data_IF_499380084608
#
_entry.id   IF_499380084608
#
_cell.length_a   1.000
_cell.length_b   1.000
_cell.length_c   1.000
_cell.angle_alpha   90.00
_cell.angle_beta   90.00
_cell.angle_gamma   90.00
#
_symmetry.space_group_name_H-M   'P 1'
#
loop_
_entity.id
_entity.type
_entity.pdbx_description
1 polymer ?
#
# COMPACT_ATOMS: atom_id res chain seq x y z
N UNK A 1 -13.87 -6.11 29.59
CA UNK A 1 -14.10 -5.26 28.75
C UNK A 1 -14.48 -6.40 27.42
N UNK A 2 -15.39 -6.80 26.74
CA UNK A 2 -16.27 -7.90 26.15
C UNK A 2 -15.31 -7.61 25.15
N UNK A 3 -14.23 -8.51 24.59
CA UNK A 3 -13.57 -8.63 23.35
C UNK A 3 -15.20 -8.28 22.45
N UNK A 4 -15.11 -7.55 20.69
CA UNK A 4 -15.94 -7.58 20.01
C UNK A 4 -16.02 -8.81 19.26
N UNK A 5 -17.12 -9.25 18.98
CA UNK A 5 -17.29 -10.72 18.88
C UNK A 5 -17.15 -10.81 17.54
N UNK A 6 -16.97 -11.85 16.77
CA UNK A 6 -17.00 -12.38 15.12
C UNK A 6 -18.08 -12.03 14.41
N UNK A 7 -19.29 -12.10 15.09
CA UNK A 7 -20.32 -11.52 14.11
C UNK A 7 -20.29 -10.55 13.81
N UNK A 8 -20.24 -9.50 14.80
CA UNK A 8 -20.18 -8.01 14.86
C UNK A 8 -18.43 -7.81 13.90
N UNK A 9 -17.71 -8.54 13.47
CA UNK A 9 -16.53 -8.02 12.64
C UNK A 9 -16.98 -8.28 10.96
N UNK A 10 -17.81 -9.49 11.02
CA UNK A 10 -18.15 -9.95 9.83
C UNK A 10 -19.26 -8.83 9.26
N UNK A 11 -20.21 -8.62 10.11
CA UNK A 11 -20.70 -6.94 10.16
C UNK A 11 -20.35 -6.01 9.08
N UNK A 12 -19.53 -5.53 10.01
CA UNK A 12 -18.90 -4.57 9.71
C UNK A 12 -17.79 -4.29 8.40
N UNK A 13 -17.22 -5.73 8.53
CA UNK A 13 -16.18 -6.11 7.04
C UNK A 13 -17.98 -5.99 5.95
N UNK A 14 -18.67 -6.25 6.16
CA UNK A 14 -19.55 -6.65 4.73
C UNK A 14 -19.95 -5.14 4.49
N UNK A 15 -20.13 -4.19 5.36
CA UNK A 15 -21.04 -3.12 5.11
C UNK A 15 -19.50 -2.11 4.75
N UNK A 16 -18.77 -2.32 5.51
CA UNK A 16 -17.32 -1.47 4.15
C UNK A 16 -17.40 -2.18 2.94
N UNK A 17 -17.41 -3.39 2.64
CA UNK A 17 -17.57 -4.06 1.36
C UNK A 17 -18.40 -3.70 0.39
N UNK A 18 -19.56 -3.53 0.85
CA UNK A 18 -20.73 -2.95 0.47
C UNK A 18 -21.06 -1.33 -0.05
N UNK A 19 -19.53 -0.71 0.12
CA UNK A 19 -19.64 1.22 0.34
C UNK A 19 -18.60 0.94 -0.97
N UNK A 20 -17.61 -0.02 -1.18
CA UNK A 20 -16.48 -0.26 -1.90
C UNK A 20 -16.46 -1.24 -3.16
N UNK A 21 -17.55 -1.45 -3.80
CA UNK A 21 -18.15 -2.29 -4.93
C UNK A 21 -16.94 -2.92 -5.89
N UNK A 22 -15.95 -2.01 -5.93
CA UNK A 22 -14.81 -2.14 -6.36
C UNK A 22 -13.64 -3.42 -5.60
N UNK A 23 -13.68 -4.07 -4.04
CA UNK A 23 -12.84 -4.35 -3.46
C UNK A 23 -13.50 -6.11 -3.20
N UNK A 24 -12.85 -7.00 -3.03
CA UNK A 24 -13.05 -7.91 -2.36
C UNK A 24 -12.93 -7.70 -1.37
N UNK A 25 -13.51 -9.05 -0.12
CA UNK A 25 -13.32 -9.53 1.49
C UNK A 25 -11.91 -10.23 1.48
N UNK A 26 -11.04 -9.66 1.02
CA UNK A 26 -9.86 -10.72 1.56
C UNK A 26 -9.50 -11.74 3.07
N UNK A 27 -9.81 -10.73 4.13
CA UNK A 27 -9.76 -11.06 5.43
C UNK A 27 -10.99 -10.77 6.27
N UNK A 28 -11.34 -11.15 7.24
CA UNK A 28 -12.16 -10.30 8.53
C UNK A 28 -11.13 -8.30 8.38
N UNK A 29 -12.11 -7.56 8.44
CA UNK A 29 -11.41 -5.78 8.02
C UNK A 29 -10.62 -5.91 7.54
N UNK A 30 -10.71 -6.51 6.19
CA UNK A 30 -9.45 -6.21 5.36
C UNK A 30 -10.19 -6.40 3.85
N UNK A 31 -10.33 -5.44 2.96
CA UNK A 31 -10.60 -5.38 1.79
C UNK A 31 -9.68 -5.25 0.90
N UNK A 32 -9.44 -5.79 -0.56
CA UNK A 32 -8.54 -5.66 -1.44
C UNK A 32 -8.79 -5.79 -3.00
N UNK A 33 -8.26 -5.05 -3.34
CA UNK A 33 -8.71 -4.86 -4.98
C UNK A 33 -7.02 -5.54 -5.62
N UNK A 34 -6.97 -5.91 -6.68
CA UNK A 34 -5.70 -6.68 -7.42
C UNK A 34 -5.70 -5.64 -8.84
N UNK A 35 -5.01 -4.95 -8.53
CA UNK A 35 -4.59 -3.95 -9.97
C UNK A 35 -2.56 -4.79 -10.57
N UNK A 36 -2.68 -5.65 -11.75
CA UNK A 36 -2.00 -5.94 -12.32
C UNK A 36 -0.65 -6.54 -10.87
N UNK A 37 0.37 -6.07 -10.30
CA UNK A 37 1.21 -6.81 -9.54
C UNK A 37 0.36 -5.48 -8.16
N UNK A 38 0.09 -4.95 -7.92
CA UNK A 38 -0.43 -4.20 -7.13
C UNK A 38 -1.90 -4.38 -6.51
N UNK A 39 -1.50 -4.55 -5.05
CA UNK A 39 -2.59 -4.75 -4.28
C UNK A 39 -3.18 -3.18 -4.08
N UNK A 40 -4.40 -2.80 -3.67
CA UNK A 40 -4.58 -1.51 -2.75
C UNK A 40 -6.02 -1.82 -2.36
N UNK A 41 -6.07 -1.34 -0.83
CA UNK A 41 -6.65 -1.95 0.13
C UNK A 41 -7.18 -1.04 1.08
N UNK A 42 -8.49 -1.40 1.50
CA UNK A 42 -8.87 -0.48 2.94
C UNK A 42 -8.52 -1.82 3.80
N UNK A 43 -7.95 -1.66 5.25
CA UNK A 43 -8.05 -1.99 6.49
C UNK A 43 -8.35 -1.23 7.69
N UNK A 44 -9.36 -2.32 8.31
CA UNK A 44 -9.80 -1.42 9.66
C UNK A 44 -9.05 -1.90 10.62
N UNK A 45 -7.59 -1.65 11.38
CA UNK A 45 -7.52 -1.77 12.06
C UNK A 45 -7.85 -2.00 13.68
N UNK A 46 -7.80 -2.55 14.22
CA UNK A 46 -8.74 -2.90 15.76
C UNK A 46 -7.34 -1.99 17.17
N UNK A 47 -8.75 -1.08 17.52
CA UNK A 47 -7.73 -0.41 18.71
C UNK A 47 -7.23 -1.49 19.60
N UNK A 48 -6.10 -0.89 20.55
CA UNK A 48 -6.03 -2.31 21.69
C UNK A 48 -6.59 -2.61 22.72
N UNK A 49 -7.87 -1.55 22.91
CA UNK A 49 -8.73 -1.58 23.45
C UNK A 49 -9.96 -2.32 23.04
N UNK A 50 -9.81 -2.85 21.57
CA UNK A 50 -10.98 -3.72 21.09
C UNK A 50 -12.39 -3.21 20.58
N UNK A 51 -12.37 -2.03 21.12
CA UNK A 51 -13.71 -1.32 20.94
C UNK A 51 -14.21 -0.04 19.73
N UNK A 52 -12.94 -0.15 19.39
CA UNK A 52 -12.82 0.78 17.82
C UNK A 52 -12.28 0.20 16.66
N UNK A 53 -12.61 0.66 15.63
CA UNK A 53 -11.42 0.54 14.63
C UNK A 53 -10.82 1.33 13.45
N UNK A 54 -9.85 1.72 12.99
CA UNK A 54 -9.00 2.71 12.35
C UNK A 54 -9.06 2.46 10.93
N UNK A 55 -9.82 3.32 10.19
CA UNK A 55 -9.82 3.12 8.67
C UNK A 55 -8.57 3.25 7.40
N UNK A 56 -8.04 2.38 7.17
CA UNK A 56 -6.70 3.19 6.68
C UNK A 56 -6.54 2.49 5.13
N UNK A 57 -6.81 3.48 3.83
CA UNK A 57 -6.44 3.35 2.74
C UNK A 57 -4.74 2.95 2.41
N UNK A 58 -4.47 1.76 1.51
CA UNK A 58 -3.33 1.57 1.51
C UNK A 58 -3.12 0.83 -0.14
N UNK A 59 -1.63 0.73 -0.29
CA UNK A 59 -1.20 -0.38 -1.30
C UNK A 59 -0.14 -1.53 -0.98
N UNK A 60 0.05 -2.37 -1.89
CA UNK A 60 0.74 -3.47 -1.43
C UNK A 60 1.74 -3.58 -2.94
N UNK A 61 2.83 -3.45 -3.15
CA UNK A 61 3.70 -4.36 -4.22
C UNK A 61 3.63 -5.70 -3.98
N UNK A 62 4.00 -6.70 -5.33
CA UNK A 62 3.64 -8.14 -5.42
C UNK A 62 4.69 -8.29 -5.97
N UNK A 63 5.46 -7.27 -6.32
CA UNK A 63 7.14 -6.80 -7.09
C UNK A 63 8.46 -7.56 -6.48
N UNK A 64 8.15 -7.50 -4.62
CA UNK A 64 9.12 -8.33 -4.01
C UNK A 64 8.84 -9.33 -3.08
N UNK A 65 8.82 -10.07 -2.23
CA UNK A 65 8.30 -11.36 -1.54
C UNK A 65 8.74 -10.56 -0.18
N UNK A 66 7.49 -10.62 0.47
CA UNK A 66 6.86 -10.23 2.07
C UNK A 66 6.13 -11.30 2.15
N UNK A 67 6.43 -11.52 3.93
CA UNK A 67 5.60 -12.32 4.70
C UNK A 67 4.20 -11.93 4.44
N UNK A 68 3.89 -10.17 4.80
CA UNK A 68 2.75 -9.81 4.72
C UNK A 68 1.99 -8.75 4.45
N UNK A 69 0.63 -8.48 3.93
CA UNK A 69 0.46 -7.58 3.08
C UNK A 69 0.98 -6.23 3.84
N UNK A 70 1.80 -5.28 3.39
CA UNK A 70 2.17 -4.20 3.57
C UNK A 70 0.90 -3.08 4.13
N UNK A 71 1.54 -2.30 4.31
CA UNK A 71 0.34 -0.61 4.23
C UNK A 71 0.92 0.46 3.93
N UNK A 72 1.79 -0.27 2.40
CA UNK A 72 2.64 0.94 2.19
C UNK A 72 2.10 2.34 1.36
N UNK A 73 2.15 3.61 1.42
CA UNK A 73 1.49 4.65 1.44
C UNK A 73 0.29 4.82 2.18
N UNK A 74 -0.05 4.24 3.65
CA UNK A 74 -1.03 3.72 4.61
C UNK A 74 -1.79 5.45 5.07
N UNK A 75 -2.69 5.49 4.54
CA UNK A 75 -3.40 6.86 4.75
C UNK A 75 -4.89 6.69 5.69
N UNK A 76 -4.16 6.31 7.40
CA UNK A 76 -5.25 6.84 8.14
C UNK A 76 -6.18 7.77 8.02
N UNK A 77 -7.32 6.82 8.44
CA UNK A 77 -8.07 8.35 8.38
C UNK A 77 -8.26 9.30 9.72
N UNK A 78 -8.13 10.99 9.18
CA UNK A 78 -8.11 11.83 10.39
C UNK A 78 -8.87 12.78 10.30
N UNK A 79 -9.21 13.53 11.27
CA UNK A 79 -10.12 14.40 11.72
C UNK A 79 -9.51 15.80 10.93
N UNK A 80 -10.30 16.63 11.16
CA UNK A 80 -10.34 17.81 10.59
C UNK A 80 -8.89 18.51 10.96
N UNK A 81 -8.63 18.20 12.66
CA UNK A 81 -7.05 18.76 12.98
C UNK A 81 -5.94 17.79 13.20
N UNK A 82 -6.47 16.83 12.26
CA UNK A 82 -5.67 15.98 11.72
C UNK A 82 -5.15 14.99 12.96
N UNK A 83 -5.81 14.08 13.82
CA UNK A 83 -5.85 13.29 14.76
C UNK A 83 -6.44 12.26 13.90
N UNK A 84 -5.70 10.89 14.22
CA UNK A 84 -6.07 9.60 13.68
C UNK A 84 -7.55 9.50 14.33
N UNK A 85 -8.21 9.08 12.91
CA UNK A 85 -10.34 9.00 14.09
C UNK A 85 -10.21 7.42 13.82
N UNK A 86 -10.93 7.32 14.52
CA UNK A 86 -11.65 5.74 15.10
C UNK A 86 -13.04 5.40 14.84
N UNK A 87 -13.50 4.61 14.46
CA UNK A 87 -15.06 4.19 14.49
C UNK A 87 -15.06 3.37 15.68
N UNK A 88 -16.12 3.63 16.38
CA UNK A 88 -16.72 2.65 17.60
C UNK A 88 -17.44 1.40 17.23
N UNK A 89 -17.07 0.30 17.36
CA UNK A 89 -17.97 -0.96 16.83
C UNK A 89 -19.40 -0.32 17.40
N UNK A 90 -19.48 0.00 18.03
CA UNK A 90 -21.08 0.37 19.06
C UNK A 90 -21.88 1.29 18.56
N UNK A 91 -21.15 2.52 18.00
CA UNK A 91 -21.75 3.69 17.07
C UNK A 91 -21.35 2.85 15.40
N UNK A 92 -21.10 1.98 15.12
CA UNK A 92 -20.89 1.70 13.62
C UNK A 92 -21.74 1.99 12.90
N UNK A 93 -23.01 1.51 12.97
CA UNK A 93 -23.93 1.73 12.01
C UNK A 93 -24.49 3.24 11.59
N UNK A 94 -24.03 4.14 12.42
CA UNK A 94 -23.78 5.62 12.54
C UNK A 94 -22.79 6.06 11.68
N UNK A 95 -21.93 5.86 11.89
CA UNK A 95 -20.80 6.49 11.91
C UNK A 95 -19.38 6.00 10.84
N UNK A 96 -19.96 4.78 10.07
CA UNK A 96 -19.17 4.41 9.06
C UNK A 96 -19.17 4.60 7.41
N UNK A 97 -20.49 4.78 7.19
CA UNK A 97 -20.73 5.42 5.75
C UNK A 97 -19.99 6.75 5.62
N UNK A 98 -20.32 8.06 6.49
CA UNK A 98 -19.48 9.17 6.52
C UNK A 98 -17.96 8.81 6.88
N UNK A 99 -17.72 7.52 7.57
CA UNK A 99 -16.12 7.87 7.66
C UNK A 99 -15.44 7.19 6.39
N UNK A 100 -16.18 6.22 5.64
CA UNK A 100 -15.52 5.60 4.66
C UNK A 100 -15.71 6.49 3.27
N UNK A 101 -16.89 7.64 3.14
CA UNK A 101 -16.66 8.42 2.66
C UNK A 101 -15.27 9.29 2.84
N UNK A 102 -15.09 9.79 3.59
CA UNK A 102 -13.78 11.04 4.61
C UNK A 102 -12.93 10.12 3.95
N UNK A 103 -12.37 8.93 4.22
CA UNK A 103 -11.11 8.19 4.20
C UNK A 103 -10.90 7.83 2.34
N UNK A 104 -12.11 8.05 1.40
CA UNK A 104 -11.71 8.24 0.23
C UNK A 104 -11.71 9.47 -0.14
N UNK A 105 -12.24 10.63 0.39
CA UNK A 105 -11.76 11.80 0.14
C UNK A 105 -10.05 12.03 0.27
N UNK A 106 -9.64 11.66 1.60
CA UNK A 106 -8.41 11.67 1.93
C UNK A 106 -7.39 11.12 1.60
N UNK A 107 -7.92 9.52 0.58
CA UNK A 107 -6.52 8.45 0.11
C UNK A 107 -6.30 9.31 -1.26
N UNK A 108 -4.50 9.09 -1.23
CA UNK A 108 -3.75 9.62 -2.78
C UNK A 108 -4.31 8.73 -3.57
N UNK A 109 -5.20 7.60 -3.62
CA UNK A 109 -5.57 7.22 -5.22
C UNK A 109 -6.81 6.46 -4.72
N UNK A 110 -7.98 6.73 -6.02
CA UNK A 110 -9.32 6.63 -6.27
C UNK A 110 -9.40 5.39 -4.98
N UNK A 111 -10.32 5.49 -4.17
CA UNK A 111 -10.96 4.32 -3.92
C UNK A 111 -12.43 3.51 -4.77
N UNK A 112 -12.69 4.53 -5.33
CA UNK A 112 -13.98 4.43 -6.37
C UNK A 112 -13.46 3.60 -7.26
N UNK A 113 -12.66 4.16 -8.37
CA UNK A 113 -12.10 4.10 -9.93
C UNK A 113 -10.53 2.65 -9.50
N UNK A 114 -10.45 1.93 -9.93
CA UNK A 114 -8.99 0.91 -9.82
C UNK A 114 -8.10 2.45 -10.44
N UNK A 115 -6.85 2.55 -9.75
CA UNK A 115 -6.01 3.74 -10.26
C UNK A 115 -5.23 3.22 -11.01
N UNK A 116 -4.95 3.83 -11.84
CA UNK A 116 -3.70 3.18 -13.11
C UNK A 116 -2.16 2.99 -12.67
N UNK A 117 -1.33 2.26 -13.30
CA UNK A 117 -0.08 2.42 -12.77
C UNK A 117 0.92 3.31 -12.30
N UNK A 118 0.70 4.28 -13.20
CA UNK A 118 1.00 5.77 -13.59
C UNK A 118 0.53 6.48 -12.50
N UNK A 119 -0.46 6.09 -11.97
CA UNK A 119 -1.18 7.33 -11.02
C UNK A 119 -0.23 6.46 -9.56
N UNK A 120 0.05 5.05 -9.37
CA UNK A 120 0.85 4.35 -8.68
C UNK A 120 2.17 4.76 -8.10
N UNK A 121 2.65 4.68 -9.11
CA UNK A 121 3.95 5.34 -9.35
C UNK A 121 4.33 6.77 -9.02
N UNK A 122 3.11 7.62 -9.51
CA UNK A 122 3.77 9.09 -9.32
C UNK A 122 3.38 9.42 -7.74
N UNK A 123 2.50 8.20 -7.44
CA UNK A 123 2.28 9.18 -5.31
C UNK A 123 3.87 8.27 -4.58
N UNK A 124 3.98 7.20 -5.00
CA UNK A 124 4.78 6.72 -4.93
C UNK A 124 6.55 7.39 -4.69
N UNK A 125 6.48 8.02 -5.99
CA UNK A 125 7.43 8.65 -6.52
C UNK A 125 7.79 10.20 -5.62
N UNK A 126 5.90 10.92 -5.67
CA UNK A 126 6.30 11.77 -4.63
C UNK A 126 6.10 11.59 -3.07
N UNK A 127 5.59 10.58 -2.45
CA UNK A 127 6.05 10.47 -1.11
C UNK A 127 7.34 10.31 -0.55
N UNK A 128 8.38 9.61 -1.82
CA UNK A 128 9.77 9.50 -1.67
C UNK A 128 10.38 10.47 -1.34
N UNK A 129 10.34 12.02 -2.33
CA UNK A 129 10.68 12.98 -3.01
C UNK A 129 10.74 14.06 -1.33
N UNK A 130 8.83 13.88 -0.98
CA UNK A 130 8.50 14.46 0.40
C UNK A 130 8.91 14.47 1.15
N UNK A 131 9.46 13.03 1.62
CA UNK A 131 9.72 12.57 2.69
C UNK A 131 11.09 12.53 3.04
N UNK A 132 11.96 12.66 1.76
CA UNK A 132 13.48 13.42 1.10
C UNK A 132 13.87 14.97 1.97
N UNK A 133 12.46 15.69 1.43
CA UNK A 133 12.73 17.12 1.26
C UNK A 133 12.15 17.35 3.03
N UNK A 134 11.69 16.49 4.00
CA UNK A 134 10.78 16.79 5.05
C UNK A 134 11.94 16.09 6.05
N UNK A 135 13.62 15.73 5.54
CA UNK A 135 14.66 15.13 6.04
C UNK A 135 14.42 13.83 6.43
N UNK A 136 13.24 13.07 6.57
CA UNK A 136 12.93 11.66 6.53
C UNK A 136 13.72 11.14 6.45
N UNK A 137 13.65 9.55 7.06
CA UNK A 137 14.87 8.54 6.85
C UNK A 137 14.63 7.95 4.59
N UNK A 138 15.05 7.54 4.39
CA UNK A 138 15.17 7.21 2.97
C UNK A 138 14.11 6.28 2.82
N UNK A 139 13.10 6.32 1.75
CA UNK A 139 11.94 5.72 1.51
C UNK A 139 12.28 4.77 0.49
N UNK A 140 13.31 4.10 1.02
CA UNK A 140 13.85 2.99 0.14
C UNK A 140 12.73 1.99 -0.71
N UNK A 141 11.90 1.83 0.05
CA UNK A 141 10.57 0.43 -0.16
C UNK A 141 9.91 1.08 -1.44
N UNK A 142 9.52 2.16 -1.48
CA UNK A 142 8.72 2.94 -1.67
C UNK A 142 9.49 3.35 -3.13
N UNK A 143 10.76 3.55 -3.33
CA UNK A 143 11.57 4.03 -4.08
C UNK A 143 11.60 2.49 -5.18
N UNK A 144 11.61 1.55 -4.53
CA UNK A 144 12.25 0.25 -5.36
C UNK A 144 10.74 -0.25 -6.02
N UNK A 145 9.58 0.09 -5.50
CA UNK A 145 8.43 -0.42 -5.48
C UNK A 145 8.12 0.83 -7.03
N UNK A 146 8.60 1.83 -6.98
CA UNK A 146 8.32 2.95 -8.01
C UNK A 146 8.95 2.54 -9.59
N UNK A 147 10.10 1.21 -9.64
CA UNK A 147 10.88 0.82 -10.46
C UNK A 147 10.41 -0.13 -10.66
N UNK A 148 9.92 -1.08 -9.93
CA UNK A 148 9.56 -2.63 -9.86
C UNK A 148 8.26 -2.94 -10.31
N UNK A 149 7.12 -2.00 -10.05
CA UNK A 149 5.67 -1.93 -10.68
C UNK A 149 5.69 -2.09 -12.03
N UNK A 150 6.42 -0.62 -12.68
CA UNK A 150 6.39 -0.58 -13.90
C UNK A 150 6.63 -1.44 -14.95
N UNK A 151 7.94 -2.06 -14.29
CA UNK A 151 9.01 -2.85 -15.32
C UNK A 151 8.12 -4.01 -15.04
N UNK A 152 7.60 -4.72 -14.36
CA UNK A 152 6.79 -5.87 -14.13
C UNK A 152 5.19 -5.90 -15.04
N UNK A 153 4.73 -4.36 -15.13
CA UNK A 153 3.86 -4.36 -16.12
C UNK A 153 4.16 -3.92 -17.15
N UNK A 154 5.56 -3.75 -17.64
CA UNK A 154 6.00 -3.52 -19.26
C UNK A 154 5.89 -2.32 -19.81
N UNK A 155 5.73 -1.13 -18.17
CA UNK A 155 5.95 0.11 -19.04
C UNK A 155 7.46 0.34 -18.72
N UNK A 156 8.38 0.18 -19.59
CA UNK A 156 10.03 0.43 -19.76
C UNK A 156 9.78 1.77 -19.43
N UNK A 157 9.86 2.67 -20.31
CA UNK A 157 10.01 3.93 -20.14
C UNK A 157 9.85 4.58 -18.26
N UNK A 158 8.64 4.51 -17.80
CA UNK A 158 8.30 4.83 -16.41
C UNK A 158 9.17 4.03 -15.31
N UNK A 159 9.60 2.75 -15.63
CA UNK A 159 10.43 2.03 -15.20
C UNK A 159 12.12 2.50 -15.08
N UNK A 160 12.18 2.96 -16.50
CA UNK A 160 14.06 3.79 -16.35
C UNK A 160 14.15 5.25 -15.87
N UNK A 161 12.23 5.75 -16.10
CA UNK A 161 12.37 7.24 -15.49
C UNK A 161 13.01 6.88 -13.98
N UNK A 162 12.12 6.12 -13.53
CA UNK A 162 12.07 5.70 -11.80
C UNK A 162 13.38 5.47 -11.48
N UNK A 163 14.39 4.87 -11.89
CA UNK A 163 15.92 4.50 -11.69
C UNK A 163 17.03 5.53 -11.96
N UNK A 164 16.21 6.73 -12.30
CA UNK A 164 16.93 7.79 -13.01
C UNK A 164 16.54 8.55 -11.75
N UNK A 165 15.32 8.61 -10.92
CA UNK A 165 14.95 9.29 -9.61
C UNK A 165 15.26 8.41 -8.65
N UNK A 166 15.87 7.07 -8.49
CA UNK A 166 16.04 6.44 -7.60
C UNK A 166 17.91 6.66 -7.50
N UNK A 167 18.25 7.09 -8.40
CA UNK A 167 19.79 7.60 -8.50
C UNK A 167 20.04 8.66 -8.11
N UNK A 168 19.36 9.98 -8.36
CA UNK A 168 19.28 11.49 -8.01
C UNK A 168 18.84 11.09 -6.66
N UNK A 169 17.86 10.32 -5.75
CA UNK A 169 17.34 10.50 -4.60
C UNK A 169 19.14 9.69 -3.62
N UNK A 170 19.39 8.78 -4.09
CA UNK A 170 20.24 7.95 -3.33
C UNK A 170 21.85 8.65 -2.85
N UNK A 171 22.23 9.73 -4.12
CA UNK A 171 22.73 11.08 -4.01
C UNK A 171 22.84 11.47 -2.84
N UNK A 172 21.52 11.92 -2.58
CA UNK A 172 20.60 12.80 -1.37
C UNK A 172 20.98 11.99 -0.06
N UNK A 173 20.40 10.56 0.07
CA UNK A 173 20.34 10.44 1.44
C UNK A 173 21.99 10.14 2.12
N UNK A 174 21.26 10.62 3.69
CA UNK A 174 22.80 10.02 4.66
C UNK A 174 23.18 9.14 4.88
N UNK A 175 23.99 9.04 4.33
CA UNK A 175 24.63 7.64 4.43
C UNK A 175 24.70 6.89 5.67
N UNK A 176 24.70 7.68 6.79
CA UNK A 176 24.22 6.89 8.13
C UNK A 176 22.99 6.52 8.40
N UNK A 177 22.23 6.90 7.20
CA UNK A 177 20.39 6.74 7.26
C UNK A 177 20.11 5.38 6.69
N UNK A 178 21.09 4.77 5.59
CA UNK A 178 21.28 4.06 4.57
C UNK A 178 20.72 2.51 5.61
N UNK A 179 20.11 1.68 5.13
CA UNK A 179 20.18 0.19 5.64
C UNK A 179 21.45 -0.50 5.97
N UNK A 180 21.90 -0.86 7.03
CA UNK A 180 22.61 -1.62 7.65
C UNK A 180 23.37 -2.56 6.76
N UNK A 181 22.48 -3.61 6.84
CA UNK A 181 22.69 -4.57 5.93
C UNK A 181 22.84 -4.47 3.73
N UNK A 182 22.68 -3.77 3.78
CA UNK A 182 23.75 -2.95 2.06
C UNK A 182 25.37 -2.77 2.71
N UNK A 183 26.19 -3.74 1.42
CA UNK A 183 27.48 -3.13 0.92
C UNK A 183 27.55 -1.88 0.83
N UNK A 184 26.46 -1.09 0.03
CA UNK A 184 26.98 0.18 -1.11
C UNK A 184 25.58 0.14 -1.77
N UNK A 185 25.28 1.88 -1.66
CA UNK A 185 24.34 2.34 -2.42
C UNK A 185 24.58 1.95 -3.63
N UNK A 186 25.55 1.89 -4.66
CA UNK A 186 25.57 1.39 -5.77
C UNK A 186 25.72 0.21 -6.57
N UNK A 187 25.25 -0.69 -5.02
CA UNK A 187 25.01 -2.05 -5.14
C UNK A 187 23.69 -2.45 -5.09
N UNK A 188 23.09 -1.57 -4.60
CA UNK A 188 21.43 -1.50 -4.24
C UNK A 188 21.26 -0.89 -5.68
N UNK A 189 21.65 0.05 -6.24
CA UNK A 189 21.38 0.94 -7.47
C UNK A 189 21.29 -0.42 -8.71
N UNK A 190 22.39 -1.14 -9.06
CA UNK A 190 22.62 -1.87 -9.64
C UNK A 190 21.82 -3.25 -9.64
N UNK A 191 21.57 -3.88 -8.18
CA UNK A 191 20.78 -4.87 -8.15
C UNK A 191 19.25 -4.02 -8.37
N UNK A 192 18.85 -2.96 -8.37
CA UNK A 192 17.28 -3.14 -8.61
C UNK A 192 17.00 -2.61 -10.14
N UNK A 193 18.31 -2.54 -10.86
CA UNK A 193 18.41 -2.10 -12.33
C UNK A 193 18.03 -3.29 -12.96
N UNK A 194 19.04 -4.36 -12.39
CA UNK A 194 19.37 -6.00 -13.17
C UNK A 194 17.78 -6.32 -12.25
N UNK A 195 17.24 -6.37 -11.77
CA UNK A 195 15.79 -6.82 -11.49
C UNK A 195 14.87 -6.44 -12.24
N UNK A 196 14.60 -5.13 -12.17
CA UNK A 196 13.74 -4.35 -13.12
C UNK A 196 14.03 -4.86 -15.10
N UNK A 197 15.32 -5.07 -15.32
CA UNK A 197 15.37 -5.56 -16.65
C UNK A 197 14.69 -7.56 -16.60
N UNK A 198 14.94 -8.04 -15.48
CA UNK A 198 14.59 -9.47 -15.74
C UNK A 198 13.03 -9.38 -15.38
N UNK A 199 12.41 -9.28 -16.31
CA UNK A 199 10.92 -9.15 -16.29
C UNK A 199 10.03 -10.58 -15.66
N UNK A 200 10.67 -11.51 -16.82
CA UNK A 200 9.72 -13.62 -16.28
C UNK A 200 10.99 -13.56 -14.47
N UNK A 201 11.57 -13.10 -14.01
CA UNK A 201 11.55 -13.33 -12.86
C UNK A 201 10.53 -12.34 -11.69
N UNK A 202 10.36 -10.90 -12.25
CA UNK A 202 9.46 -10.34 -11.70
C UNK A 202 8.08 -10.81 -11.92
N UNK A 203 7.57 -11.88 -12.80
CA UNK A 203 6.52 -12.75 -13.00
C UNK A 203 6.34 -13.21 -11.85
N UNK A 204 7.40 -14.52 -12.07
CA UNK A 204 7.37 -15.55 -10.92
C UNK A 204 7.33 -14.95 -9.51
N UNK A 205 8.20 -13.88 -9.33
CA UNK A 205 8.02 -13.07 -7.68
C UNK A 205 6.36 -12.46 -7.57
N UNK A 206 5.95 -12.29 -8.53
CA UNK A 206 4.10 -11.75 -8.63
C UNK A 206 3.57 -13.12 -8.17
N UNK A 207 3.37 -14.01 -9.16
CA UNK A 207 3.09 -15.01 -9.11
C UNK A 207 2.79 -15.51 -7.53
N UNK A 208 4.01 -15.98 -7.14
CA UNK A 208 4.66 -16.94 -5.81
C UNK A 208 3.77 -15.56 -4.49
N UNK A 209 4.35 -14.43 -4.77
CA UNK A 209 3.42 -13.25 -3.56
C UNK A 209 1.31 -13.50 -3.70
N UNK A 210 1.07 -13.62 -5.08
CA UNK A 210 -0.16 -14.21 -4.96
C UNK A 210 -0.83 -15.39 -4.57
N UNK A 211 0.29 -16.69 -4.72
CA UNK A 211 -0.04 -17.95 -4.15
C UNK A 211 0.45 -17.96 -2.85
N UNK A 212 1.01 -17.39 -2.40
CA UNK A 212 1.66 -17.32 -1.08
C UNK A 212 0.24 -16.84 0.19
N UNK A 213 0.01 -15.39 -0.54
CA UNK A 213 -1.11 -15.06 0.10
C UNK A 213 -2.44 -15.19 -0.17
N UNK A 214 -2.89 -16.12 -0.95
CA UNK A 214 -4.06 -16.63 -1.25
C UNK A 214 -5.05 -15.69 -1.93
N UNK A 215 -4.57 -14.59 -2.92
CA UNK A 215 -5.05 -13.91 -3.39
C UNK A 215 -6.21 -14.22 -4.71
N UNK A 216 -5.98 -15.27 -5.06
CA UNK A 216 -6.88 -15.64 -5.79
C UNK A 216 -8.22 -15.80 -5.96
N UNK A 217 -8.68 -15.48 -4.90
CA UNK A 217 -10.51 -15.03 -4.46
C UNK A 217 -10.63 -13.51 -4.53
N UNK A 218 -9.18 -12.52 -4.90
CA UNK A 218 -9.36 -10.99 -4.87
C UNK A 218 -9.21 -11.02 -6.12
N UNK A 219 -10.69 -10.29 -6.55
CA UNK A 219 -10.45 -9.59 -8.06
C UNK A 219 -9.45 -8.98 -9.30
N UNK A 220 -9.26 -9.07 -9.71
CA UNK A 220 -8.07 -8.57 -10.58
C UNK A 220 -9.13 -7.39 -11.60
N UNK A 221 -8.59 -6.16 -11.36
CA UNK A 221 -9.06 -5.37 -12.66
C UNK A 221 -8.63 -4.80 -13.46
#
# INVERSE_FOLDING_TARGET
MSKVDAATVKRVTKDWAALYPGFDVWRPLRLLRRIGPVLQGVTLDRSSSGDAYFPTAHIHALTREFPVISLTLGQRLVTSSGVQESVNFSRHVEDYSDAARRLAEQARLSLDLPPTFEDVVRELRSFAVSRQAQGGPPAVNEVEDSVLIPAASGSIDIARESIQLAQELLAKWPKSRLPINWTSGDEWLEGLSAKAENVDSLHEIVDGQISFHKLAKVRQE
#
